data_IF_377104005481
#
_entry.id   IF_377104005481
#
_cell.length_a   1.000
_cell.length_b   1.000
_cell.length_c   1.000
_cell.angle_alpha   90.00
_cell.angle_beta   90.00
_cell.angle_gamma   90.00
#
_symmetry.space_group_name_H-M   'P 1'
#
loop_
_entity.id
_entity.type
_entity.pdbx_description
1 polymer ?
#
# COMPACT_ATOMS: atom_id res chain seq x y z
N UNK A 1 -10.39 -10.86 17.94
CA UNK A 1 -10.43 -12.34 17.03
C UNK A 1 -10.99 -12.03 15.77
N UNK A 2 -10.38 -11.96 14.21
CA UNK A 2 -10.79 -11.77 13.68
C UNK A 2 -11.48 -13.00 12.57
N UNK A 3 -12.78 -12.58 12.61
CA UNK A 3 -13.56 -13.77 11.93
C UNK A 3 -14.62 -12.70 10.93
N UNK A 4 -15.15 -13.79 9.96
CA UNK A 4 -16.63 -13.72 9.08
C UNK A 4 -17.78 -12.73 10.08
N UNK A 5 -17.95 -12.13 9.69
CA UNK A 5 -19.32 -11.28 10.22
C UNK A 5 -18.98 -10.47 12.23
N UNK A 6 -17.39 -10.38 12.27
CA UNK A 6 -17.36 -9.87 13.92
C UNK A 6 -16.07 -8.92 13.05
N UNK A 7 -16.63 -6.61 13.58
CA UNK A 7 -15.69 -6.15 13.45
C UNK A 7 -15.05 -6.16 14.46
N UNK A 8 -13.78 -5.82 14.43
CA UNK A 8 -12.60 -5.03 15.32
C UNK A 8 -13.42 -3.88 15.86
N UNK A 9 -13.60 -3.59 17.22
CA UNK A 9 -13.74 -2.25 17.83
C UNK A 9 -12.76 -1.42 17.86
N UNK A 10 -11.31 -2.39 17.91
CA UNK A 10 -10.38 -1.08 17.82
C UNK A 10 -9.18 -1.58 16.96
N UNK A 11 -7.69 -0.76 16.73
CA UNK A 11 -7.02 -1.53 16.20
C UNK A 11 -5.65 -2.36 17.16
N UNK A 12 -6.35 -2.67 18.31
CA UNK A 12 -4.99 -2.84 19.46
C UNK A 12 -4.84 -4.64 19.62
N UNK A 13 -4.10 -5.13 19.41
CA UNK A 13 -3.59 -6.50 19.84
C UNK A 13 -4.70 -6.98 21.19
N UNK A 14 -4.93 -8.33 20.73
CA UNK A 14 -5.73 -8.87 22.07
C UNK A 14 -5.74 -9.40 22.70
N UNK A 15 -6.29 -9.48 24.13
CA UNK A 15 -5.62 -10.26 25.59
C UNK A 15 -4.23 -9.49 25.82
N UNK A 16 -4.06 -8.81 25.83
CA UNK A 16 -3.12 -7.91 26.71
C UNK A 16 -1.81 -7.83 25.74
N UNK A 17 -1.68 -8.54 24.74
CA UNK A 17 -0.52 -8.78 23.84
C UNK A 17 0.64 -7.19 23.95
N UNK A 18 -0.15 -6.41 23.45
CA UNK A 18 0.71 -5.38 23.46
C UNK A 18 1.62 -4.76 24.44
N UNK A 19 1.01 -5.23 25.98
CA UNK A 19 1.80 -4.82 26.64
C UNK A 19 2.99 -5.81 27.44
N UNK A 20 2.19 -6.99 26.95
CA UNK A 20 3.81 -8.26 26.46
C UNK A 20 4.76 -7.82 25.97
N UNK A 21 4.40 -7.06 24.48
CA UNK A 21 5.20 -6.47 23.86
C UNK A 21 6.68 -5.30 24.16
N UNK A 22 5.34 -4.38 24.94
CA UNK A 22 5.92 -3.71 25.51
C UNK A 22 7.14 -3.77 27.29
N UNK A 23 6.29 -5.03 27.33
CA UNK A 23 7.86 -5.38 28.75
C UNK A 23 8.71 -5.70 28.11
N UNK A 24 8.80 -6.73 26.99
CA UNK A 24 9.41 -7.68 26.68
C UNK A 24 10.73 -7.02 26.07
N UNK A 25 9.82 -5.34 25.42
CA UNK A 25 10.83 -4.72 24.50
C UNK A 25 11.97 -3.97 25.34
N UNK A 26 11.25 -3.42 26.57
CA UNK A 26 11.76 -2.42 27.56
C UNK A 26 12.67 -3.16 28.50
N UNK A 27 12.88 -4.79 28.18
CA UNK A 27 13.68 -5.47 28.80
C UNK A 27 14.95 -5.72 28.38
N UNK A 28 14.66 -5.91 26.70
CA UNK A 28 15.89 -6.34 25.88
C UNK A 28 15.01 -5.38 24.36
N UNK A 29 16.36 -4.35 24.25
CA UNK A 29 16.18 -3.12 22.98
C UNK A 29 16.68 -3.81 21.74
N UNK A 30 16.78 -5.31 21.90
CA UNK A 30 17.24 -6.07 20.44
C UNK A 30 15.67 -7.01 20.25
N UNK A 31 14.21 -6.50 20.50
CA UNK A 31 13.44 -7.35 20.00
C UNK A 31 12.91 -7.66 18.42
N UNK A 32 12.80 -8.55 17.80
CA UNK A 32 11.85 -8.28 17.00
C UNK A 32 10.44 -8.67 17.43
N UNK A 33 9.46 -8.09 16.62
CA UNK A 33 8.46 -9.07 16.82
C UNK A 33 7.87 -8.84 15.36
N UNK A 34 6.96 -10.58 15.59
CA UNK A 34 5.96 -11.23 13.99
C UNK A 34 5.53 -10.93 14.63
N UNK A 35 4.09 -10.41 13.71
CA UNK A 35 2.77 -10.14 13.72
C UNK A 35 1.94 -10.97 13.05
N UNK A 36 1.09 -11.84 13.02
CA UNK A 36 0.13 -13.11 12.54
C UNK A 36 -0.98 -12.66 12.86
N UNK A 37 -1.31 -11.17 11.77
CA UNK A 37 -2.74 -10.61 11.94
C UNK A 37 -3.28 -10.31 10.59
N UNK A 38 -4.95 -10.59 10.59
CA UNK A 38 -5.65 -10.51 8.78
C UNK A 38 -5.94 -8.78 8.53
N UNK A 39 -5.54 -7.77 9.48
CA UNK A 39 -5.77 -6.43 9.74
C UNK A 39 -4.73 -5.75 10.26
N UNK A 40 -4.81 -4.62 9.62
CA UNK A 40 -3.47 -3.20 10.73
C UNK A 40 -4.06 -3.40 11.79
N UNK A 41 -3.34 -2.82 12.80
CA UNK A 41 -2.58 -3.08 14.16
C UNK A 41 -2.19 -2.05 14.89
N UNK A 42 -2.64 -1.75 15.86
CA UNK A 42 -1.95 -0.53 16.49
C UNK A 42 -0.88 -1.16 17.39
N UNK A 43 0.52 0.17 17.31
CA UNK A 43 2.09 -0.70 17.54
C UNK A 43 2.62 0.29 18.55
N UNK A 44 1.63 0.56 19.85
CA UNK A 44 2.69 1.39 21.05
C UNK A 44 3.75 1.17 21.48
N UNK A 45 4.26 0.23 21.24
CA UNK A 45 5.46 -0.19 21.42
C UNK A 45 6.50 0.27 20.26
N UNK A 46 6.22 0.05 19.13
CA UNK A 46 6.70 0.17 17.57
C UNK A 46 8.24 0.52 17.95
N UNK A 47 8.28 1.83 18.56
CA UNK A 47 9.63 2.74 18.67
C UNK A 47 10.49 1.93 19.93
N UNK A 48 10.57 1.17 20.76
CA UNK A 48 11.01 0.42 21.45
C UNK A 48 11.42 -1.05 21.03
N UNK A 49 10.92 -1.64 19.46
CA UNK A 49 11.57 -2.68 19.02
C UNK A 49 12.66 -2.55 18.00
N UNK A 50 13.35 -3.75 17.72
CA UNK A 50 14.30 -3.28 16.77
C UNK A 50 13.81 -3.78 15.04
N UNK A 51 13.20 -4.48 15.19
CA UNK A 51 11.94 -4.91 13.77
C UNK A 51 10.93 -5.45 13.89
N UNK A 52 9.91 -5.07 13.00
CA UNK A 52 8.37 -6.20 13.16
C UNK A 52 8.42 -6.51 11.57
N UNK A 53 7.78 -7.76 11.31
CA UNK A 53 7.57 -8.68 10.36
C UNK A 53 6.15 -8.90 10.50
N UNK A 54 5.20 -8.01 9.69
CA UNK A 54 4.14 -8.49 9.06
C UNK A 54 3.59 -9.80 8.05
N UNK A 55 3.62 -10.83 9.15
CA UNK A 55 3.26 -11.75 8.66
C UNK A 55 2.15 -12.35 7.70
N UNK A 56 1.04 -11.93 8.09
CA UNK A 56 -0.39 -12.11 7.75
C UNK A 56 -0.99 -13.67 8.56
N UNK A 57 -1.47 -14.40 7.14
CA UNK A 57 -1.89 -15.90 7.44
C UNK A 57 -0.80 -16.42 6.98
N UNK A 58 0.51 -17.20 7.31
CA UNK A 58 1.60 -17.66 6.37
C UNK A 58 1.58 -19.41 6.01
N UNK A 59 0.28 -19.99 6.39
CA UNK A 59 0.07 -21.14 6.48
C UNK A 59 0.71 -22.11 6.75
N UNK A 60 0.68 -22.84 5.84
CA UNK A 60 1.22 -24.46 6.68
C UNK A 60 3.21 -24.16 6.77
N UNK A 61 3.63 -23.48 5.87
CA UNK A 61 5.22 -23.13 5.79
C UNK A 61 5.54 -22.53 6.51
N UNK A 62 4.41 -20.82 7.40
CA UNK A 62 4.76 -20.13 7.66
C UNK A 62 6.26 -19.73 8.75
N UNK A 63 6.19 -20.89 9.75
CA UNK A 63 7.20 -20.99 10.40
C UNK A 63 8.75 -21.03 10.05
N UNK A 64 8.91 -21.74 8.81
CA UNK A 64 9.80 -21.75 7.84
C UNK A 64 10.34 -20.56 7.45
N UNK A 65 9.26 -20.08 6.77
CA UNK A 65 9.52 -18.55 6.29
C UNK A 65 9.88 -17.59 7.12
N UNK A 66 9.03 -17.89 8.03
CA UNK A 66 9.68 -16.42 8.91
C UNK A 66 10.94 -16.66 9.61
N UNK A 67 11.70 -17.80 9.87
CA UNK A 67 12.91 -18.13 10.26
C UNK A 67 13.67 -17.99 9.21
N UNK A 68 13.36 -18.49 8.14
CA UNK A 68 14.55 -17.92 6.81
C UNK A 68 14.35 -16.43 6.25
N UNK A 69 13.68 -15.63 6.56
CA UNK A 69 13.45 -14.10 6.59
C UNK A 69 14.33 -13.63 8.00
N UNK A 70 13.96 -14.31 9.00
CA UNK A 70 14.93 -13.65 10.45
C UNK A 70 16.18 -13.93 10.81
N UNK A 71 16.70 -15.01 10.02
CA UNK A 71 18.14 -15.36 9.85
C UNK A 71 18.90 -15.39 8.37
N UNK A 72 18.20 -13.99 7.57
CA UNK A 72 18.47 -13.84 6.34
C UNK A 72 19.09 -14.70 4.78
N UNK A 73 18.88 -15.70 5.19
CA UNK A 73 18.44 -16.65 4.50
C UNK A 73 17.54 -16.21 2.76
N UNK A 74 16.59 -15.43 3.34
CA UNK A 74 15.98 -14.96 2.44
C UNK A 74 15.47 -13.59 2.67
N UNK A 75 16.21 -12.99 1.79
CA UNK A 75 15.79 -10.96 1.51
C UNK A 75 14.31 -11.00 1.38
N UNK A 76 13.46 -10.26 2.52
CA UNK A 76 12.06 -10.09 2.48
C UNK A 76 12.17 -9.24 1.23
N UNK A 77 10.89 -9.53 0.15
CA UNK A 77 10.37 -8.38 -0.99
C UNK A 77 8.99 -8.18 -0.81
N UNK A 78 8.20 -8.39 -0.07
CA UNK A 78 6.79 -8.22 0.36
C UNK A 78 6.72 -6.54 0.73
N UNK A 79 5.21 -6.38 0.43
CA UNK A 79 5.00 -4.78 0.57
C UNK A 79 3.30 -4.64 0.92
N UNK A 80 3.53 -4.11 1.74
CA UNK A 80 1.98 -3.96 2.05
C UNK A 80 0.65 -3.99 1.36
N UNK A 81 -0.35 -4.53 1.32
CA UNK A 81 -1.45 -4.52 0.48
C UNK A 81 -2.30 -3.54 0.94
N UNK A 82 -2.23 -2.71 1.85
CA UNK A 82 -3.12 -1.73 2.63
C UNK A 82 -2.63 -1.04 3.28
N UNK A 83 -2.98 0.10 3.75
CA UNK A 83 -2.61 1.22 4.85
C UNK A 83 -2.65 0.84 5.61
N UNK A 84 -1.47 0.75 7.13
CA UNK A 84 -1.81 0.63 8.29
C UNK A 84 -2.21 2.37 8.87
N UNK A 85 -3.08 2.26 9.46
CA UNK A 85 -3.67 3.49 10.20
C UNK A 85 -2.50 3.57 11.14
N UNK A 86 -2.45 5.33 11.58
CA UNK A 86 -1.69 5.57 12.63
C UNK A 86 -2.89 5.61 14.08
N UNK A 87 -4.10 6.25 13.47
CA UNK A 87 -5.16 6.26 14.24
C UNK A 87 -6.58 6.19 13.71
N UNK A 88 -7.34 5.39 14.24
CA UNK A 88 -8.97 5.06 14.10
C UNK A 88 -9.55 6.06 13.38
N UNK A 89 -9.59 7.28 14.04
CA UNK A 89 -9.50 8.87 13.69
C UNK A 89 -9.28 9.70 11.73
N UNK A 90 -8.49 8.65 11.60
CA UNK A 90 -7.80 8.90 10.17
C UNK A 90 -8.61 7.83 9.13
N UNK A 91 -9.55 7.00 9.77
CA UNK A 91 -10.30 6.30 8.86
C UNK A 91 -11.36 6.98 8.09
N UNK A 92 -11.90 6.50 6.99
CA UNK A 92 -13.05 7.05 6.51
C UNK A 92 -14.44 6.69 7.16
N UNK A 93 -14.25 5.90 8.15
CA UNK A 93 -15.47 5.37 9.00
C UNK A 93 -15.00 5.05 10.45
N UNK A 94 -14.17 6.19 11.21
CA UNK A 94 -13.41 5.90 12.55
C UNK A 94 -14.67 5.14 13.63
N UNK A 95 -16.24 5.49 13.30
CA UNK A 95 -17.17 4.82 14.38
C UNK A 95 -18.00 3.87 13.55
N UNK A 96 -17.74 2.71 14.19
CA UNK A 96 -18.16 0.99 13.17
C UNK A 96 -19.89 1.25 13.32
N UNK A 97 -20.22 1.11 12.00
CA UNK A 97 -21.74 1.08 12.36
C UNK A 97 -22.62 -0.07 12.56
N UNK A 98 -23.67 -0.40 13.61
CA UNK A 98 -23.96 -1.55 14.44
C UNK A 98 -22.86 -1.91 14.92
N UNK A 99 -21.95 -1.24 15.53
CA UNK A 99 -21.08 -2.12 16.75
C UNK A 99 -22.17 -1.74 18.23
N UNK A 100 -22.17 -3.06 19.35
CA UNK A 100 -23.12 -2.95 20.05
C UNK A 100 -24.31 -2.92 19.74
N UNK A 101 -24.89 -3.32 18.76
CA UNK A 101 -26.71 -3.27 18.18
C UNK A 101 -26.71 -4.76 18.63
N UNK A 102 -27.45 -5.40 18.73
CA UNK A 102 -28.34 -6.74 19.00
C UNK A 102 -27.81 -7.68 17.75
N UNK A 103 -27.69 -8.63 17.44
CA UNK A 103 -27.79 -9.55 16.14
C UNK A 103 -29.36 -9.45 15.23
N UNK A 104 -29.60 -9.48 14.32
CA UNK A 104 -29.89 -9.04 13.35
C UNK A 104 -30.66 -7.84 13.32
N UNK A 105 -30.44 -6.71 13.95
CA UNK A 105 -30.74 -5.36 13.80
C UNK A 105 -30.28 -4.72 12.49
N UNK A 106 -31.30 -4.38 11.57
CA UNK A 106 -30.82 -3.76 10.55
C UNK A 106 -29.68 -1.77 10.78
N UNK A 107 -29.14 -2.05 9.90
CA UNK A 107 -27.82 -1.24 10.01
C UNK A 107 -28.10 -0.51 8.82
N UNK A 108 -27.51 0.51 8.77
CA UNK A 108 -27.20 1.45 7.30
C UNK A 108 -26.09 1.56 7.24
N UNK A 109 -25.49 0.84 6.01
CA UNK A 109 -24.24 1.44 5.85
C UNK A 109 -23.70 2.84 4.98
N UNK A 110 -23.30 3.65 5.04
CA UNK A 110 -23.09 4.79 4.11
C UNK A 110 -21.51 4.77 3.88
N UNK A 111 -21.22 5.04 2.44
CA UNK A 111 -20.07 4.75 1.80
C UNK A 111 -20.02 6.29 1.39
N UNK A 112 -19.95 6.81 2.21
CA UNK A 112 -19.76 8.75 1.60
C UNK A 112 -18.63 9.18 0.89
N UNK A 113 -17.31 8.25 1.28
CA UNK A 113 -16.24 8.00 0.82
C UNK A 113 -15.68 7.80 -0.92
N UNK A 114 -16.95 7.06 -1.18
CA UNK A 114 -17.24 6.77 -2.44
C UNK A 114 -15.96 5.66 -2.95
N UNK A 115 -15.39 6.23 -3.49
CA UNK A 115 -13.93 5.48 -4.10
C UNK A 115 -12.35 5.55 -3.50
N UNK A 116 -12.95 6.60 -2.47
CA UNK A 116 -11.67 7.28 -1.82
C UNK A 116 -11.47 6.50 -0.50
N UNK A 117 -10.85 5.63 -0.99
CA UNK A 117 -10.47 4.10 0.63
C UNK A 117 -8.92 3.93 0.16
N UNK A 118 -8.63 3.82 1.81
CA UNK A 118 -7.08 3.09 1.94
C UNK A 118 -6.13 4.26 1.69
N UNK A 119 -5.06 3.72 0.96
CA UNK A 119 -3.79 5.07 0.22
C UNK A 119 -4.74 6.44 -0.37
N UNK A 120 -5.61 6.26 -0.87
CA UNK A 120 -6.32 7.37 -1.71
C UNK A 120 -7.05 8.51 -0.58
N UNK A 121 -7.63 7.91 0.49
CA UNK A 121 -8.28 8.71 1.41
C UNK A 121 -6.84 9.30 2.11
N UNK A 122 -6.08 8.58 2.63
CA UNK A 122 -5.04 9.18 3.21
C UNK A 122 -4.33 10.68 2.28
N UNK A 123 -4.04 10.54 1.19
CA UNK A 123 -4.27 11.04 0.34
C UNK A 123 -4.37 12.81 -0.52
N UNK A 124 -5.85 12.41 -0.15
CA UNK A 124 -7.26 13.06 0.14
C UNK A 124 -7.23 13.79 1.07
N UNK A 125 -7.23 13.11 2.14
CA UNK A 125 -7.04 13.92 3.21
C UNK A 125 -5.72 14.92 3.99
N UNK A 126 -4.95 14.44 3.73
CA UNK A 126 -3.07 14.67 3.84
C UNK A 126 -2.57 13.94 5.74
N UNK A 127 -3.20 12.78 5.41
CA UNK A 127 -3.10 11.91 6.27
C UNK A 127 -1.95 10.86 6.37
N UNK A 128 -1.12 10.93 7.55
CA UNK A 128 -0.14 10.20 7.71
C UNK A 128 -0.44 9.43 8.03
N UNK A 129 -0.25 7.90 7.64
CA UNK A 129 -0.34 6.93 7.97
C UNK A 129 0.97 6.14 9.02
N UNK A 130 0.40 4.77 9.93
CA UNK A 130 1.63 4.43 10.28
C UNK A 130 2.67 3.27 9.58
N UNK A 131 1.98 3.17 8.59
CA UNK A 131 2.95 2.52 7.24
C UNK A 131 1.66 2.18 6.13
N UNK A 132 2.54 3.39 5.14
CA UNK A 132 1.75 3.31 3.50
C UNK A 132 1.48 2.09 3.64
N UNK A 133 0.79 2.15 2.26
CA UNK A 133 0.27 1.22 0.89
C UNK A 133 1.46 0.64 0.22
N UNK A 134 1.89 -0.43 0.23
CA UNK A 134 3.13 -0.57 -0.65
C UNK A 134 4.64 -0.30 -0.10
N UNK A 135 4.55 -0.12 1.41
CA UNK A 135 5.71 -0.34 2.25
C UNK A 135 5.86 -2.16 2.22
N UNK A 136 7.76 -1.14 2.87
CA UNK A 136 7.98 -2.70 2.70
C UNK A 136 9.76 -2.67 2.59
N UNK A 137 10.27 -3.68 3.69
CA UNK A 137 12.24 -3.35 3.54
C UNK A 137 12.82 -4.68 2.79
N UNK A 138 14.29 -4.20 3.05
CA UNK A 138 14.76 -5.00 2.04
C UNK A 138 16.11 -5.79 3.11
N UNK A 139 17.09 -6.13 2.78
CA UNK A 139 18.25 -6.32 3.76
C UNK A 139 19.34 -5.67 2.45
N UNK A 140 19.22 -5.39 1.39
CA UNK A 140 19.44 -4.26 0.49
C UNK A 140 19.06 -3.07 0.25
N UNK A 141 19.74 -2.09 -0.86
CA UNK A 141 19.22 -0.80 -1.06
C UNK A 141 19.12 -0.73 -2.69
N UNK A 142 17.98 -0.26 -3.23
CA UNK A 142 17.67 -0.18 -4.35
C UNK A 142 17.71 1.64 -4.46
N UNK A 143 18.13 1.68 -5.86
CA UNK A 143 17.94 2.88 -6.65
C UNK A 143 16.88 3.60 -8.23
N UNK A 144 16.37 4.26 -8.36
CA UNK A 144 15.28 4.18 -8.87
C UNK A 144 15.65 5.65 -10.05
N UNK A 145 16.13 5.33 -11.21
CA UNK A 145 16.38 6.56 -12.00
C UNK A 145 15.85 6.43 -13.51
N UNK A 146 16.12 7.29 -13.80
CA UNK A 146 15.88 7.47 -15.71
C UNK A 146 14.19 7.61 -15.80
N UNK A 147 13.54 7.99 -14.82
CA UNK A 147 11.78 8.09 -15.15
C UNK A 147 11.31 8.66 -16.42
N UNK A 148 11.04 7.98 -17.77
CA UNK A 148 10.15 8.76 -18.49
C UNK A 148 8.82 8.48 -18.60
N UNK A 149 8.03 9.26 -19.18
CA UNK A 149 6.64 9.13 -18.94
C UNK A 149 5.99 8.84 -20.32
N UNK A 150 5.43 8.62 -21.24
CA UNK A 150 4.68 8.58 -22.31
C UNK A 150 3.27 8.35 -22.16
N UNK A 151 2.67 9.17 -22.76
CA UNK A 151 0.89 9.35 -22.98
C UNK A 151 0.25 9.15 -24.22
N UNK A 152 -0.25 9.33 -24.41
CA UNK A 152 -1.59 9.18 -25.80
C UNK A 152 -2.75 8.70 -25.31
N UNK A 153 -2.69 6.98 -25.34
CA UNK A 153 -4.12 6.86 -25.00
C UNK A 153 -3.77 5.90 -24.03
N UNK A 154 -3.03 5.80 -23.12
CA UNK A 154 -2.76 6.11 -21.74
C UNK A 154 -1.50 5.76 -21.42
N UNK A 155 -1.05 5.57 -20.52
CA UNK A 155 0.12 5.92 -19.55
C UNK A 155 1.08 4.83 -19.86
N UNK A 156 2.40 5.22 -20.13
CA UNK A 156 3.64 3.68 -19.97
C UNK A 156 4.57 4.65 -19.19
N UNK A 157 4.86 4.46 -18.16
CA UNK A 157 5.97 4.77 -17.35
C UNK A 157 7.13 3.83 -17.80
N UNK A 158 9.04 4.16 -18.03
CA UNK A 158 9.77 3.32 -18.24
C UNK A 158 10.69 3.91 -17.06
N UNK A 159 11.76 3.07 -16.29
CA UNK A 159 12.67 3.73 -15.30
C UNK A 159 13.38 2.48 -15.11
N UNK A 160 14.49 2.72 -14.70
CA UNK A 160 15.72 2.16 -14.32
C UNK A 160 15.33 2.16 -12.80
N UNK A 161 16.01 0.47 -11.91
CA UNK A 161 16.14 -0.18 -10.93
C UNK A 161 17.27 -0.26 -11.05
N UNK A 162 18.35 0.18 -9.69
CA UNK A 162 19.47 -0.50 -9.38
C UNK A 162 19.68 -0.92 -8.11
N UNK A 163 20.49 -2.59 -8.15
CA UNK A 163 20.78 -2.74 -6.29
C UNK A 163 21.94 -2.34 -6.34
N UNK A 164 21.61 -1.18 -5.31
CA UNK A 164 22.87 -0.55 -4.66
C UNK A 164 23.68 -1.23 -3.14
N UNK A 165 22.94 -2.23 -2.61
CA UNK A 165 23.38 -2.55 -1.91
C UNK A 165 24.35 -3.45 -2.06
N UNK A 166 24.82 -4.65 -0.97
CA UNK A 166 25.60 -5.38 -0.93
C UNK A 166 25.26 -7.15 -0.75
N UNK A 167 24.00 -7.01 -1.19
CA UNK A 167 23.24 -8.44 -0.75
C UNK A 167 22.03 -8.36 -2.00
N UNK A 168 21.85 -9.80 -2.79
CA UNK A 168 20.87 -10.32 -3.57
C UNK A 168 19.35 -9.53 -3.08
N UNK A 169 18.59 -9.50 -3.94
CA UNK A 169 17.19 -8.88 -3.73
C UNK A 169 16.18 -8.50 -4.47
N UNK A 170 15.05 -8.55 -4.43
CA UNK A 170 14.11 -8.10 -4.73
C UNK A 170 13.51 -6.66 -4.24
N UNK A 171 12.86 -6.27 -5.74
CA UNK A 171 12.06 -4.86 -5.16
C UNK A 171 10.66 -4.61 -5.84
N UNK A 172 9.68 -3.97 -5.39
CA UNK A 172 8.69 -3.85 -5.90
C UNK A 172 8.38 -2.24 -6.89
N UNK A 173 9.09 -1.54 -7.43
CA UNK A 173 8.60 -0.03 -7.75
C UNK A 173 7.69 -0.10 -8.22
N UNK A 174 6.58 0.89 -7.53
CA UNK A 174 5.08 1.05 -8.02
C UNK A 174 5.12 2.46 -8.40
N UNK A 175 4.26 2.64 -9.60
CA UNK A 175 3.88 3.48 -10.30
C UNK A 175 2.72 4.33 -9.77
N UNK A 176 2.35 5.14 -9.48
CA UNK A 176 1.17 5.95 -9.31
C UNK A 176 0.88 7.46 -10.48
N UNK A 177 -0.71 7.45 -10.26
CA UNK A 177 -0.93 8.41 -11.12
C UNK A 177 -1.58 9.49 -9.23
N UNK A 178 -0.47 10.81 -9.96
CA UNK A 178 -1.03 11.79 -8.40
C UNK A 178 -1.75 13.31 -8.77
N UNK A 179 -1.81 12.89 -10.09
CA UNK A 179 -2.60 14.77 -10.53
C UNK A 179 -3.03 14.53 -12.25
N UNK A 180 -4.31 15.05 -12.18
CA UNK A 180 -4.97 14.59 -13.80
C UNK A 180 -5.90 15.90 -13.45
N UNK A 181 -6.16 16.43 -15.16
CA UNK A 181 -6.83 17.70 -15.43
C UNK A 181 -8.28 17.95 -14.55
N UNK A 182 -8.48 17.19 -13.90
CA UNK A 182 -10.01 17.37 -13.02
C UNK A 182 -9.78 16.78 -11.29
N UNK A 183 -7.89 17.44 -10.88
CA UNK A 183 -7.95 17.43 -9.76
C UNK A 183 -6.33 16.61 -9.67
N UNK A 184 -6.26 16.50 -8.04
CA UNK A 184 -5.12 15.61 -7.56
C UNK A 184 -5.85 13.70 -7.15
N UNK A 185 -4.96 12.77 -7.30
CA UNK A 185 -5.81 11.43 -6.98
C UNK A 185 -4.39 11.11 -7.17
N UNK A 186 -4.34 9.98 -5.87
CA UNK A 186 -3.35 8.83 -5.27
C UNK A 186 -4.06 7.99 -6.00
N UNK A 187 -3.55 7.09 -7.14
CA UNK A 187 -3.64 5.99 -7.71
C UNK A 187 -3.04 5.05 -8.43
N UNK A 188 -2.64 3.33 -7.64
CA UNK A 188 -1.88 2.81 -8.64
C UNK A 188 -2.11 2.31 -9.66
N UNK A 189 -0.82 2.93 -10.83
CA UNK A 189 -1.22 2.36 -12.35
C UNK A 189 -0.22 0.93 -12.34
N UNK A 190 0.24 0.70 -11.48
CA UNK A 190 0.87 -0.77 -11.99
C UNK A 190 2.21 -0.76 -11.16
N UNK A 191 2.53 -1.89 -10.89
CA UNK A 191 4.16 -2.15 -10.67
C UNK A 191 4.71 -3.20 -10.89
N UNK A 192 6.06 -3.78 -10.94
CA UNK A 192 6.81 -4.64 -11.45
C UNK A 192 7.68 -5.41 -9.91
N UNK A 193 7.51 -6.94 -10.16
CA UNK A 193 8.83 -6.86 -8.83
C UNK A 193 9.92 -7.21 -9.83
N UNK A 194 11.05 -6.93 -9.53
CA UNK A 194 12.17 -7.20 -10.31
C UNK A 194 13.85 -7.98 -9.14
N UNK A 195 14.11 -9.10 -9.51
CA UNK A 195 15.14 -9.13 -8.97
C UNK A 195 16.54 -9.38 -9.89
N UNK A 196 17.24 -8.92 -8.59
CA UNK A 196 19.21 -7.68 -9.04
C UNK A 196 20.01 -8.56 -7.82
N UNK A 197 20.87 -9.06 -8.49
CA UNK A 197 22.59 -9.10 -7.79
C UNK A 197 22.54 -7.80 -7.63
N UNK A 198 23.80 -7.21 -6.57
CA UNK A 198 24.47 -6.53 -5.75
C UNK A 198 25.34 -6.15 -7.55
N UNK A 199 24.79 -4.46 -7.60
CA UNK A 199 25.52 -3.43 -8.82
C UNK A 199 24.29 -3.66 -10.23
N UNK A 200 23.77 -4.80 -9.98
CA UNK A 200 23.01 -4.98 -11.49
C UNK A 200 21.28 -3.85 -11.81
N UNK A 201 21.85 -3.39 -12.76
CA UNK A 201 20.37 -2.76 -13.10
C UNK A 201 19.57 -3.26 -13.99
N UNK A 202 18.50 -3.12 -13.81
CA UNK A 202 17.48 -3.38 -14.92
C UNK A 202 16.01 -2.41 -15.48
N UNK A 203 15.82 -1.88 -16.53
CA UNK A 203 15.13 -1.49 -17.07
C UNK A 203 13.18 -2.04 -17.35
N UNK A 204 12.55 -1.02 -16.21
CA UNK A 204 11.31 -1.43 -15.98
C UNK A 204 10.54 -0.98 -16.99
N UNK A 205 9.11 -1.34 -17.15
CA UNK A 205 8.28 -0.86 -18.07
C UNK A 205 6.47 -0.83 -17.36
N UNK A 206 5.94 0.03 -17.20
CA UNK A 206 4.65 -0.28 -16.79
C UNK A 206 3.96 0.64 -17.55
N UNK A 207 2.69 -0.20 -18.54
CA UNK A 207 1.87 0.20 -19.10
C UNK A 207 0.54 0.27 -18.16
N UNK A 208 -0.16 1.63 -18.13
CA UNK A 208 -1.36 1.68 -17.29
C UNK A 208 -2.64 0.80 -17.90
N UNK A 209 -3.85 0.17 -17.20
CA UNK A 209 -4.98 0.06 -17.94
C UNK A 209 -5.37 1.26 -17.62
N UNK A 210 -6.31 1.77 -18.66
CA UNK A 210 -6.88 3.26 -19.18
C UNK A 210 -7.72 3.60 -18.39
N UNK A 211 -8.51 2.52 -17.87
CA UNK A 211 -9.47 2.45 -16.89
C UNK A 211 -9.16 3.21 -15.17
N UNK A 212 -7.97 2.94 -14.81
CA UNK A 212 -7.01 3.66 -13.56
C UNK A 212 -6.74 5.34 -14.10
N UNK A 213 -7.20 5.48 -15.30
CA UNK A 213 -6.64 7.12 -15.43
C UNK A 213 -8.04 7.46 -15.74
N UNK A 214 -9.17 7.01 -15.88
CA UNK A 214 -10.30 7.38 -16.73
C UNK A 214 -11.64 7.73 -15.39
N UNK A 215 -12.36 8.38 -15.50
CA UNK A 215 -13.95 7.81 -14.76
C UNK A 215 -14.34 7.50 -15.24
N UNK A 216 -15.72 7.22 -14.46
CA UNK A 216 -16.53 6.16 -15.20
C UNK A 216 -17.92 7.09 -15.00
N UNK A 217 -18.63 7.70 -16.18
CA UNK A 217 -19.79 8.36 -16.47
C UNK A 217 -20.92 7.47 -16.25
N UNK A 218 -21.60 7.38 -15.87
CA UNK A 218 -23.28 6.98 -16.06
C UNK A 218 -23.91 6.53 -14.51
N UNK A 219 -25.55 6.75 -15.05
CA UNK A 219 -25.85 5.75 -13.47
C UNK A 219 -26.09 4.22 -13.80
N UNK A 220 -26.18 3.71 -12.52
CA UNK A 220 -26.32 2.10 -12.20
C UNK A 220 -25.49 1.15 -13.03
N UNK A 221 -24.27 1.52 -13.08
CA UNK A 221 -23.33 0.71 -14.39
C UNK A 221 -23.65 0.77 -15.87
N UNK A 222 -24.37 1.30 -16.18
CA UNK A 222 -25.01 1.88 -17.56
C UNK A 222 -24.32 2.87 -18.27
N UNK A 223 -22.80 3.41 -18.47
CA UNK A 223 -21.85 4.11 -18.46
C UNK A 223 -20.71 3.74 -19.01
N UNK A 224 -19.71 4.89 -19.36
CA UNK A 224 -19.07 5.20 -20.10
C UNK A 224 -17.63 5.34 -19.39
N UNK A 225 -16.49 4.84 -19.69
CA UNK A 225 -15.23 5.44 -18.96
C UNK A 225 -14.46 6.79 -19.62
N UNK A 226 -14.12 8.02 -19.22
CA UNK A 226 -13.82 8.88 -19.65
C UNK A 226 -12.69 9.32 -19.10
N UNK A 227 -11.71 9.73 -20.19
CA UNK A 227 -10.19 10.31 -19.87
C UNK A 227 -10.72 11.49 -20.44
N UNK A 228 -10.43 12.93 -19.60
CA UNK A 228 -10.05 13.87 -20.11
C UNK A 228 -8.82 14.12 -20.63
N UNK A 229 -8.89 15.29 -21.52
CA UNK A 229 -8.04 15.71 -22.12
C UNK A 229 -6.41 16.28 -21.28
N UNK A 230 -5.68 16.41 -21.09
CA UNK A 230 -4.97 17.61 -20.15
C UNK A 230 -3.83 16.57 -19.94
N UNK A 231 -2.64 17.48 -19.24
CA UNK A 231 -1.97 16.88 -18.05
C UNK A 231 -2.09 15.88 -16.81
N UNK A 232 -1.06 15.11 -17.48
CA UNK A 232 -1.74 13.77 -16.15
C UNK A 232 0.09 13.57 -15.43
N UNK A 233 -0.53 14.13 -13.84
CA UNK A 233 1.47 13.67 -13.04
C UNK A 233 1.22 12.00 -13.42
N UNK A 234 2.84 11.76 -13.14
CA UNK A 234 2.78 10.30 -13.12
C UNK A 234 4.32 10.24 -11.93
N UNK A 235 4.41 9.48 -10.89
CA UNK A 235 5.02 9.63 -9.76
C UNK A 235 5.36 8.01 -9.35
N UNK A 236 6.96 7.72 -9.56
CA UNK A 236 7.45 6.31 -8.96
C UNK A 236 7.97 6.85 -7.69
N UNK A 237 7.48 5.34 -7.10
CA UNK A 237 7.80 5.71 -5.22
C UNK A 237 7.82 3.67 -5.58
N UNK A 238 8.43 3.68 -3.57
CA UNK A 238 8.74 2.61 -3.16
C UNK A 238 7.29 2.42 -2.55
N UNK A 239 6.52 3.32 -2.15
CA UNK A 239 4.88 2.89 -1.56
C UNK A 239 4.43 4.50 -1.83
N UNK A 240 2.93 4.20 -1.01
CA UNK A 240 2.24 5.29 -2.11
C UNK A 240 2.57 6.87 -0.98
N UNK A 241 3.90 6.72 -0.02
CA UNK A 241 3.95 7.35 0.91
C UNK A 241 5.17 7.81 0.76
N UNK A 242 6.02 7.39 -0.10
CA UNK A 242 7.75 7.41 -0.62
C UNK A 242 7.94 7.47 -2.51
N UNK A 243 7.09 8.65 -2.60
CA UNK A 243 7.79 9.03 -4.03
C UNK A 243 8.82 9.57 -4.31
N UNK A 244 9.73 8.85 -5.02
CA UNK A 244 11.03 9.52 -5.44
C UNK A 244 11.15 9.80 -6.69
N UNK A 245 10.14 9.91 -7.80
CA UNK A 245 10.17 11.01 -8.96
C UNK A 245 9.13 11.01 -9.26
N UNK A 246 8.98 12.09 -10.18
CA UNK A 246 7.55 12.58 -10.38
C UNK A 246 7.81 13.13 -12.67
N UNK A 247 6.97 12.85 -13.17
CA UNK A 247 7.36 13.21 -14.72
C UNK A 247 5.88 13.55 -15.18
N UNK A 248 5.61 14.47 -15.93
CA UNK A 248 4.58 14.90 -16.51
C UNK A 248 4.24 14.82 -17.76
N UNK A 249 2.80 14.02 -17.99
CA UNK A 249 2.87 13.38 -19.33
C UNK A 249 1.29 14.25 -20.09
N UNK A 250 0.90 14.08 -21.31
CA UNK A 250 0.21 14.95 -22.02
C UNK A 250 -1.48 13.62 -22.52
N UNK A 251 -2.67 13.21 -22.01
CA UNK A 251 -3.46 12.12 -22.36
C UNK A 251 -4.31 12.97 -23.58
N UNK A 252 -4.92 12.31 -24.54
CA UNK A 252 -6.32 12.62 -25.54
C UNK A 252 -7.11 12.43 -24.81
N UNK A 253 -8.56 12.85 -25.06
CA UNK A 253 -9.79 13.01 -24.76
C UNK A 253 -9.69 11.31 -25.00
N UNK A 254 -10.41 10.32 -24.46
CA UNK A 254 -11.18 9.36 -24.77
C UNK A 254 -12.59 8.74 -24.20
N UNK A 255 -13.51 8.08 -25.00
CA UNK A 255 -14.41 7.18 -24.42
C UNK A 255 -14.52 6.02 -24.65
N UNK A 256 -14.78 5.10 -24.11
CA UNK A 256 -14.74 3.20 -24.02
C UNK A 256 -14.97 2.16 -23.22
N UNK A 257 -15.60 1.20 -23.58
CA UNK A 257 -16.23 0.49 -22.63
C UNK A 257 -18.11 0.92 -22.65
N UNK A 258 -19.00 0.23 -22.11
CA UNK A 258 -19.89 0.05 -22.09
C UNK A 258 -20.63 -0.18 -20.55
#
# INVERSE_FOLDING_TARGET
MEGEGFDLPDFSLPWGQDAVIDAVASANPNTIVVLETGNPVSMPWRDKVKAIVQAWYPGQAGGRAIAEILTGEVNPSGRLPMTFPAELAHTPRPELSGLGTPWGTPVTIRYDEGAEVGYRWYAQKNHQPLYAFGHGLSYTSFDYGDLQVSGGDTVTATFTVTNTGKVAGADVPQVYLTEAPDGRRMRLLGFERVELQPGESKTVTVSADPRLLARFDGPNGLGQWRIAPGTYRVALGKSAGDVVRTSDTTLRARVFGR
#
